data_IF_172239600431
#
_entry.id   IF_172239600431
#
_cell.length_a   1.000
_cell.length_b   1.000
_cell.length_c   1.000
_cell.angle_alpha   90.00
_cell.angle_beta   90.00
_cell.angle_gamma   90.00
#
_symmetry.space_group_name_H-M   'P 1'
#
loop_
_entity.id
_entity.type
_entity.pdbx_description
1 polymer ?
#
# COMPACT_ATOMS: atom_id res chain seq x y z
N UNK A 1 8.90 8.53 -12.88
CA UNK A 1 7.69 8.79 -11.86
C UNK A 1 7.03 7.30 -11.62
N UNK A 2 6.44 6.75 -10.49
CA UNK A 2 6.05 5.31 -10.23
C UNK A 2 5.10 4.99 -10.39
N UNK A 3 4.72 3.98 -11.77
CA UNK A 3 3.14 3.62 -12.05
C UNK A 3 2.55 2.70 -10.26
N UNK A 4 1.30 2.91 -10.62
CA UNK A 4 0.48 2.75 -9.01
C UNK A 4 -0.69 1.43 -9.76
N UNK A 5 -0.62 0.65 -9.37
CA UNK A 5 -1.57 -0.53 -9.60
C UNK A 5 -2.62 -0.98 -8.78
N UNK A 6 -3.99 -0.86 -8.75
CA UNK A 6 -4.88 -1.28 -7.80
C UNK A 6 -5.72 -2.59 -7.38
N UNK A 7 -5.15 -2.90 -6.52
CA UNK A 7 -5.78 -4.34 -6.10
C UNK A 7 -7.43 -3.93 -5.95
N UNK A 8 -7.98 -4.96 -6.20
CA UNK A 8 -9.84 -4.78 -5.93
C UNK A 8 -9.77 -4.87 -4.66
N UNK A 9 -9.29 -5.27 -3.71
CA UNK A 9 -9.18 -5.38 -2.15
C UNK A 9 -9.00 -3.61 -1.74
N UNK A 10 -7.84 -3.14 -2.52
CA UNK A 10 -7.73 -1.41 -2.50
C UNK A 10 -8.94 -0.80 -2.77
N UNK A 11 -9.27 -1.04 -3.78
CA UNK A 11 -10.55 -0.31 -4.43
C UNK A 11 -11.28 -0.18 -3.22
N UNK A 12 -12.21 -1.73 -2.90
CA UNK A 12 -13.06 -1.70 -1.83
C UNK A 12 -12.74 -0.89 -0.55
N UNK A 13 -11.09 -0.98 0.02
CA UNK A 13 -11.04 0.01 0.99
C UNK A 13 -11.20 1.35 0.55
N UNK A 14 -11.00 2.04 -0.05
CA UNK A 14 -11.09 3.03 -0.78
C UNK A 14 -12.10 3.71 -0.62
N UNK A 15 -13.09 3.11 -1.60
CA UNK A 15 -14.65 3.39 -1.88
C UNK A 15 -15.42 3.03 -0.11
N UNK A 16 -14.71 2.51 1.03
CA UNK A 16 -15.99 2.66 1.65
C UNK A 16 -14.53 3.97 3.16
N UNK A 17 -13.85 4.55 2.60
CA UNK A 17 -13.59 5.86 3.43
C UNK A 17 -14.32 7.22 3.39
N UNK A 18 -14.05 7.76 4.58
CA UNK A 18 -15.10 9.34 4.68
C UNK A 18 -14.34 9.89 3.20
N UNK A 19 -14.74 11.03 2.56
CA UNK A 19 -14.82 12.02 2.12
C UNK A 19 -12.81 12.35 2.11
N UNK A 20 -12.92 12.66 2.89
CA UNK A 20 -12.29 13.63 3.65
C UNK A 20 -10.56 12.77 3.75
N UNK A 21 -10.49 11.69 4.13
CA UNK A 21 -9.62 10.46 4.13
C UNK A 21 -9.21 9.71 2.71
N UNK A 22 -9.99 9.75 2.02
CA UNK A 22 -10.17 9.36 0.66
C UNK A 22 -9.13 10.49 -0.17
N UNK A 23 -9.77 11.90 0.23
CA UNK A 23 -8.86 12.74 -0.70
C UNK A 23 -7.46 13.07 0.37
N UNK A 24 -7.25 12.57 1.42
CA UNK A 24 -5.69 12.39 1.90
C UNK A 24 -4.75 11.01 1.13
N UNK A 25 -5.68 10.07 1.31
CA UNK A 25 -5.11 8.87 0.22
C UNK A 25 -5.01 8.99 -0.77
N UNK A 26 -5.47 9.75 -1.59
CA UNK A 26 -5.56 10.52 -2.74
C UNK A 26 -4.31 11.08 -3.28
N UNK A 27 -3.88 11.91 -2.11
CA UNK A 27 -2.74 13.41 -1.99
C UNK A 27 -1.71 12.25 -1.89
N UNK A 28 -1.47 10.96 -0.80
CA UNK A 28 -0.77 10.33 -0.84
C UNK A 28 -0.13 9.50 -1.72
N UNK A 29 -1.17 8.95 -2.45
CA UNK A 29 -0.85 8.46 -4.14
C UNK A 29 0.35 9.47 -4.80
N UNK A 30 -0.33 10.64 -4.98
CA UNK A 30 0.14 12.09 -6.01
C UNK A 30 1.10 11.59 -5.74
N UNK A 31 1.74 12.27 -4.55
CA UNK A 31 3.10 11.96 -3.83
C UNK A 31 4.24 10.62 -4.07
N UNK A 32 3.73 9.62 -3.85
CA UNK A 32 4.62 8.34 -3.94
C UNK A 32 4.42 8.21 -5.50
N UNK A 33 3.91 8.49 -6.71
CA UNK A 33 3.73 8.49 -7.97
C UNK A 33 4.58 9.69 -8.83
N UNK A 34 4.87 10.69 -7.73
CA UNK A 34 5.76 11.84 -8.51
C UNK A 34 6.81 12.03 -8.08
N UNK A 35 7.02 11.95 -6.47
CA UNK A 35 8.60 11.94 -5.54
C UNK A 35 9.60 10.69 -5.49
N UNK A 36 10.71 10.64 -5.79
CA UNK A 36 11.42 9.66 -5.84
C UNK A 36 11.70 9.45 -4.72
N UNK A 37 12.49 10.32 -4.03
CA UNK A 37 12.87 9.86 -2.16
C UNK A 37 11.66 10.63 -1.74
N UNK A 38 11.07 9.44 -0.93
CA UNK A 38 9.39 9.68 -0.20
C UNK A 38 10.34 9.43 1.17
N UNK A 39 9.45 10.51 2.28
CA UNK A 39 9.64 10.10 3.42
C UNK A 39 9.27 9.15 4.18
N UNK A 40 10.08 8.75 5.28
CA UNK A 40 9.98 7.44 6.15
C UNK A 40 8.51 7.28 6.49
N UNK A 41 8.17 8.80 7.07
CA UNK A 41 6.53 9.19 7.57
C UNK A 41 5.56 8.49 6.61
N UNK A 42 5.90 8.51 5.21
CA UNK A 42 5.03 8.17 4.80
C UNK A 42 4.89 7.15 4.13
N UNK A 43 6.22 6.55 3.43
CA UNK A 43 6.45 5.28 3.17
C UNK A 43 7.71 3.99 3.98
N UNK A 44 6.98 3.57 4.83
CA UNK A 44 8.20 2.46 5.14
C UNK A 44 8.01 0.94 4.78
N UNK A 45 9.22 0.52 4.97
CA UNK A 45 9.40 -0.87 5.10
C UNK A 45 9.11 -1.56 6.12
N UNK A 46 8.04 -2.74 5.92
CA UNK A 46 7.54 -3.57 6.63
C UNK A 46 8.18 -4.63 7.34
N UNK A 47 9.11 -4.40 8.39
CA UNK A 47 10.11 -5.47 8.89
C UNK A 47 9.68 -6.84 8.82
N UNK A 48 10.68 -7.72 8.37
CA UNK A 48 10.81 -9.42 7.88
C UNK A 48 9.76 -9.60 6.74
N UNK A 49 9.39 -8.46 5.81
CA UNK A 49 8.62 -8.55 4.73
C UNK A 49 8.96 -8.10 3.44
N UNK A 50 8.45 -8.76 2.78
CA UNK A 50 8.98 -8.08 1.08
C UNK A 50 7.85 -6.52 0.55
N UNK A 51 7.15 -6.35 1.91
CA UNK A 51 5.94 -5.41 1.67
C UNK A 51 6.44 -4.22 2.37
N UNK A 52 5.96 -2.38 1.80
CA UNK A 52 5.89 -1.63 2.49
C UNK A 52 4.75 -1.07 2.83
N UNK A 53 4.49 0.09 3.81
CA UNK A 53 2.75 0.61 4.00
C UNK A 53 3.57 1.92 3.84
N UNK A 54 2.07 2.41 3.14
CA UNK A 54 1.80 3.61 2.60
C UNK A 54 1.06 4.30 4.17
N UNK A 55 1.59 5.23 4.84
CA UNK A 55 1.03 6.00 5.83
C UNK A 55 0.09 7.21 6.18
N UNK A 56 -0.91 6.87 6.47
CA UNK A 56 -1.59 8.19 6.39
C UNK A 56 -2.48 8.30 7.28
N UNK A 57 -2.76 9.85 8.19
CA UNK A 57 -3.15 10.28 9.37
C UNK A 57 -4.08 10.93 9.34
N UNK A 58 -5.39 10.95 9.44
CA UNK A 58 -6.66 11.50 9.46
C UNK A 58 -7.60 11.10 10.55
N UNK A 59 -7.39 11.49 11.84
CA UNK A 59 -8.54 11.20 12.63
C UNK A 59 -7.98 9.80 13.17
N UNK A 60 -7.84 8.96 12.45
CA UNK A 60 -7.85 7.02 12.25
C UNK A 60 -6.12 7.23 11.94
N UNK A 61 -5.41 6.03 12.20
CA UNK A 61 -4.33 5.36 11.69
C UNK A 61 -4.64 4.82 10.31
N UNK A 62 -4.21 4.85 9.41
CA UNK A 62 -4.79 4.70 7.79
C UNK A 62 -3.38 3.69 7.26
N UNK A 63 -3.65 2.77 7.31
CA UNK A 63 -1.84 1.67 6.31
C UNK A 63 -2.59 1.20 4.83
N UNK A 64 -1.66 1.51 4.11
CA UNK A 64 -1.98 0.56 2.43
C UNK A 64 -0.62 -0.33 2.39
N UNK A 65 -0.66 -1.97 2.05
CA UNK A 65 0.11 -2.11 2.14
C UNK A 65 0.37 -2.18 0.73
N UNK A 66 2.09 -2.03 0.35
CA UNK A 66 2.59 -1.60 -1.11
C UNK A 66 2.99 -2.97 -1.26
N UNK A 67 3.32 -3.04 -2.71
CA UNK A 67 4.75 -4.57 -3.39
C UNK A 67 4.80 -3.83 -4.35
N UNK A 68 6.17 -3.67 -4.61
CA UNK A 68 7.30 -2.95 -5.58
C UNK A 68 7.85 -4.43 -6.59
N UNK A 69 7.16 -3.95 -7.65
CA UNK A 69 6.84 -4.94 -8.49
C UNK A 69 8.33 -5.37 -9.22
N UNK A 70 8.64 -4.23 -9.79
CA UNK A 70 10.38 -4.43 -10.46
C UNK A 70 11.82 -3.87 -9.87
N UNK A 71 11.21 -3.64 -8.46
CA UNK A 71 12.79 -3.38 -7.90
C UNK A 71 12.50 -3.65 -6.19
N UNK A 72 13.23 -4.21 -5.13
CA UNK A 72 13.04 -4.35 -3.76
C UNK A 72 13.18 -3.20 -3.03
N UNK A 73 13.97 -2.40 -3.44
CA UNK A 73 13.55 -0.66 -2.72
C UNK A 73 13.10 0.15 -3.69
N UNK A 74 11.65 0.46 -2.50
CA UNK A 74 10.55 1.23 -3.25
C UNK A 74 11.17 2.82 -3.92
N UNK A 75 12.53 3.36 -3.34
CA UNK A 75 13.40 4.42 -4.23
C UNK A 75 13.17 4.57 -5.58
N UNK A 76 13.99 2.82 -5.75
CA UNK A 76 14.63 2.74 -7.59
C UNK A 76 13.05 2.05 -8.00
N UNK A 77 12.03 1.35 -7.35
CA UNK A 77 11.24 1.16 -8.06
C UNK A 77 10.07 1.86 -8.68
N UNK A 78 9.53 0.88 -10.09
CA UNK A 78 8.64 2.00 -11.11
C UNK A 78 7.44 1.02 -10.86
N UNK A 79 7.33 0.08 -10.44
CA UNK A 79 5.93 -0.38 -10.35
C UNK A 79 5.44 -0.57 -8.84
N UNK A 80 4.49 0.00 -8.40
CA UNK A 80 3.66 -0.18 -7.31
C UNK A 80 2.41 -0.77 -7.22
N UNK A 81 2.25 -1.70 -6.16
CA UNK A 81 0.60 -2.38 -6.38
C UNK A 81 0.71 -2.06 -5.33
N UNK A 82 -0.80 -1.49 -4.93
CA UNK A 82 -1.21 -1.37 -3.74
C UNK A 82 -2.57 -2.62 -3.30
N UNK A 83 -2.03 -2.91 -2.33
CA UNK A 83 -3.13 -4.83 -2.30
C UNK A 83 -4.21 -4.06 -1.03
N UNK A 84 -3.75 -4.14 -0.08
CA UNK A 84 -5.26 -3.59 0.73
C UNK A 84 -5.10 -2.85 1.72
N UNK A 85 -5.79 -2.34 2.49
CA UNK A 85 -5.64 -0.96 3.31
C UNK A 85 -6.06 -1.47 4.68
N UNK A 86 -6.32 -0.64 5.48
CA UNK A 86 -7.04 -1.50 7.12
C UNK A 86 -6.62 0.19 8.33
N UNK A 87 -7.33 0.25 9.00
CA UNK A 87 -7.17 1.35 10.54
C UNK A 87 -6.23 0.53 11.20
N UNK A 88 -5.17 1.06 11.63
CA UNK A 88 -4.14 0.36 12.47
C UNK A 88 -4.55 0.85 14.02
N UNK A 89 -5.21 -0.10 14.63
CA UNK A 89 -5.68 0.31 16.13
C UNK A 89 -4.54 -0.52 16.72
N UNK A 90 -3.51 -1.19 16.76
CA UNK A 90 -2.38 -1.84 17.52
C UNK A 90 -1.59 -2.92 16.18
N UNK A 91 -0.85 -3.19 17.51
CA UNK A 91 0.82 -4.03 16.38
C UNK A 91 0.55 -5.15 15.99
N UNK A 92 -1.22 -5.88 16.44
CA UNK A 92 -1.17 -7.31 16.27
C UNK A 92 -2.12 -6.39 14.77
N UNK A 93 -2.32 -5.74 14.03
CA UNK A 93 -3.32 -5.68 13.13
C UNK A 93 -2.49 -5.99 11.73
N UNK A 94 -1.15 -5.85 11.86
CA UNK A 94 -0.41 -6.00 10.84
C UNK A 94 0.18 -7.54 10.55
N UNK A 95 0.08 -8.05 11.36
CA UNK A 95 -0.11 -9.75 11.42
C UNK A 95 -0.91 -9.94 10.36
N UNK A 96 -2.07 -10.06 10.69
CA UNK A 96 -3.32 -10.26 9.93
C UNK A 96 -3.20 -9.71 8.52
N UNK A 97 -2.81 -8.39 8.40
CA UNK A 97 -3.13 -7.99 7.14
C UNK A 97 -1.72 -7.92 6.34
N UNK A 98 -0.75 -8.39 6.45
CA UNK A 98 0.45 -8.78 6.46
C UNK A 98 -0.07 -9.93 5.50
N UNK A 99 -0.61 -10.94 5.85
CA UNK A 99 -1.31 -12.26 5.71
C UNK A 99 -1.90 -12.24 5.05
N UNK A 100 -3.36 -11.15 4.68
CA UNK A 100 -4.13 -10.94 3.70
C UNK A 100 -3.38 -10.37 2.16
N UNK A 101 -2.48 -9.65 2.63
CA UNK A 101 -1.71 -8.82 1.32
C UNK A 101 -0.83 -10.13 0.61
N UNK A 102 -0.44 -11.30 1.46
CA UNK A 102 0.46 -12.30 0.79
C UNK A 102 -0.73 -13.08 -0.17
N UNK A 103 -1.88 -13.45 0.08
CA UNK A 103 -3.12 -14.12 -0.23
C UNK A 103 -3.26 -13.26 -1.43
N UNK A 104 -3.52 -11.70 -1.26
CA UNK A 104 -3.93 -11.12 -2.87
C UNK A 104 -2.92 -11.37 -3.75
N UNK A 105 -1.19 -11.14 -3.36
CA UNK A 105 -0.31 -10.72 -4.42
C UNK A 105 -0.22 -12.43 -4.79
N UNK A 106 -0.50 -13.31 -3.92
CA UNK A 106 -0.09 -14.81 -4.82
C UNK A 106 -1.73 -14.76 -6.03
N UNK A 107 -2.89 -14.61 -5.33
CA UNK A 107 -3.75 -14.18 -6.24
C UNK A 107 -3.34 -13.79 -8.13
N UNK A 108 -3.06 -12.94 -7.60
CA UNK A 108 -2.77 -11.79 -8.91
C UNK A 108 -1.56 -12.50 -9.74
N UNK A 109 -0.70 -13.33 -8.95
CA UNK A 109 0.43 -13.58 -9.75
C UNK A 109 -0.03 -15.43 -10.15
N UNK A 110 -1.29 -15.73 -9.72
CA UNK A 110 -1.55 -16.74 -10.28
C UNK A 110 -2.89 -16.23 -11.62
N UNK A 111 -3.00 -15.50 -11.76
CA UNK A 111 -3.91 -14.83 -12.61
C UNK A 111 -3.27 -14.49 -13.58
N UNK A 112 -1.79 -14.38 -13.52
CA UNK A 112 -0.90 -13.84 -14.86
C UNK A 112 0.16 -15.49 -15.23
N UNK A 113 -0.37 -16.17 -14.74
CA UNK A 113 0.40 -17.47 -14.79
C UNK A 113 -0.76 -18.15 -16.19
N UNK A 114 -0.40 -18.65 -16.98
CA UNK A 114 -0.17 -19.32 -18.41
C UNK A 114 0.10 -20.68 -17.94
#
# INVERSE_FOLDING_TARGET
>A
MRNLIRSVEFDEFYSSLPLNVQNKVQYAMNIISEIRVVNTKLVKKLVDTDFYELRISVGNEYRVILFTIDHENFIEAQEILLLNGFIKKSTKDYKKEIEKAKQILNTLSDENKD
#
